data_IF_915908690718
#
_entry.id   IF_915908690718
#
_cell.length_a   1.000
_cell.length_b   1.000
_cell.length_c   1.000
_cell.angle_alpha   90.00
_cell.angle_beta   90.00
_cell.angle_gamma   90.00
#
_symmetry.space_group_name_H-M   'P 1'
#
loop_
_entity.id
_entity.type
_entity.pdbx_description
1 polymer ?
#
# COMPACT_ATOMS: atom_id res chain seq x y z
N UNK A 1 -5.33 -9.33 21.07
CA UNK A 1 -6.07 -8.24 20.58
C UNK A 1 -6.72 -8.15 19.50
N UNK A 2 -7.97 -8.21 19.54
CA UNK A 2 -8.78 -7.85 18.69
C UNK A 2 -9.05 -6.58 17.59
N UNK A 3 -8.98 -6.73 16.62
CA UNK A 3 -9.69 -5.62 15.65
C UNK A 3 -10.98 -5.71 15.48
N UNK A 4 -11.33 -4.67 15.43
CA UNK A 4 -12.96 -4.38 15.40
C UNK A 4 -13.85 -3.78 14.41
N UNK A 5 -12.69 -2.83 13.87
CA UNK A 5 -12.60 -2.19 12.32
C UNK A 5 -11.76 -1.76 11.72
N UNK A 6 -12.07 -1.33 10.46
CA UNK A 6 -10.80 -1.18 9.35
C UNK A 6 -11.05 0.36 8.92
N UNK A 7 -10.38 1.06 9.07
CA UNK A 7 -10.48 2.77 8.42
C UNK A 7 -9.57 2.73 6.89
N UNK A 8 -10.00 2.75 5.78
CA UNK A 8 -9.03 3.12 4.49
C UNK A 8 -9.46 4.87 4.16
N UNK A 9 -7.71 5.24 4.10
CA UNK A 9 -8.49 6.85 3.75
C UNK A 9 -6.77 7.08 2.85
N UNK A 10 -7.43 7.42 1.61
CA UNK A 10 -6.96 8.04 0.67
C UNK A 10 -5.37 9.35 1.06
N UNK A 11 -4.52 9.37 0.84
CA UNK A 11 -3.33 10.43 0.98
C UNK A 11 -2.26 10.40 -0.53
N UNK A 12 -1.48 11.24 -0.08
CA UNK A 12 -0.68 11.94 -1.10
C UNK A 12 0.59 11.10 -0.48
N UNK A 13 1.41 10.72 -1.40
CA UNK A 13 2.60 10.48 -1.19
C UNK A 13 3.22 11.86 -1.17
N UNK A 14 5.02 11.45 -0.68
CA UNK A 14 5.84 12.36 -0.61
C UNK A 14 6.56 13.04 -1.66
N UNK A 15 6.50 11.72 -2.94
CA UNK A 15 6.83 12.38 -4.39
C UNK A 15 6.44 12.23 -5.52
N UNK A 16 6.70 11.61 -6.56
CA UNK A 16 6.31 11.26 -8.24
C UNK A 16 6.41 9.89 -8.21
N UNK A 17 4.96 9.52 -8.94
CA UNK A 17 5.11 7.89 -9.81
C UNK A 17 6.02 8.90 -11.32
N UNK A 18 7.09 8.27 -11.71
CA UNK A 18 8.15 8.55 -12.63
C UNK A 18 7.70 7.16 -13.88
N UNK A 19 7.22 7.57 -15.08
CA UNK A 19 7.59 7.01 -15.94
C UNK A 19 9.18 6.82 -16.46
N UNK A 20 10.05 5.25 -15.76
CA UNK A 20 11.06 5.04 -16.10
C UNK A 20 11.37 4.68 -17.54
N UNK A 21 10.91 3.92 -18.52
CA UNK A 21 10.67 3.56 -19.06
C UNK A 21 10.90 5.09 -20.52
N UNK A 22 9.37 5.65 -20.13
CA UNK A 22 9.42 7.06 -21.39
C UNK A 22 11.21 7.89 -21.21
N UNK A 23 11.41 8.23 -19.34
CA UNK A 23 12.19 8.84 -19.01
C UNK A 23 13.87 8.06 -19.68
N UNK A 24 13.58 6.76 -19.77
CA UNK A 24 15.18 5.96 -20.29
C UNK A 24 14.92 6.33 -21.95
N UNK A 25 14.19 6.74 -22.74
CA UNK A 25 14.01 6.59 -24.17
C UNK A 25 14.28 8.44 -24.72
N UNK A 26 14.53 8.96 -23.58
CA UNK A 26 15.32 10.10 -23.95
C UNK A 26 13.93 11.28 -24.24
N UNK A 27 13.01 11.51 -23.53
CA UNK A 27 11.63 12.31 -23.11
C UNK A 27 12.63 13.53 -23.04
N UNK A 28 11.62 14.89 -23.34
CA UNK A 28 12.07 15.85 -22.53
C UNK A 28 11.97 16.55 -21.84
N UNK A 29 12.35 17.62 -21.07
CA UNK A 29 11.60 18.32 -19.34
C UNK A 29 11.34 19.55 -19.92
N UNK A 30 10.14 19.65 -19.40
CA UNK A 30 9.92 21.43 -19.62
C UNK A 30 9.50 21.62 -18.04
N UNK A 31 10.82 22.50 -17.10
CA UNK A 31 10.90 22.69 -15.58
C UNK A 31 10.66 21.06 -14.98
N UNK A 32 9.38 21.13 -14.12
CA UNK A 32 9.26 20.25 -13.47
C UNK A 32 8.71 18.70 -14.18
N UNK A 33 8.14 19.24 -14.95
CA UNK A 33 7.72 17.68 -15.99
C UNK A 33 8.29 17.43 -16.81
N UNK A 34 7.67 15.97 -17.65
CA UNK A 34 8.40 15.60 -18.81
C UNK A 34 7.39 15.88 -19.73
N UNK A 35 7.93 15.92 -21.09
CA UNK A 35 6.90 15.82 -22.42
C UNK A 35 7.38 15.10 -23.49
N UNK A 36 5.76 14.59 -23.56
CA UNK A 36 5.73 12.81 -24.21
C UNK A 36 5.04 12.37 -23.86
N UNK A 37 4.78 11.36 -24.17
CA UNK A 37 3.73 9.56 -24.21
C UNK A 37 4.89 9.22 -22.94
N UNK A 38 3.42 8.77 -22.11
CA UNK A 38 4.33 7.88 -20.94
C UNK A 38 4.07 6.25 -21.90
N UNK A 39 5.11 5.03 -21.39
CA UNK A 39 5.58 4.32 -22.15
C UNK A 39 4.90 2.82 -21.43
N UNK A 40 5.02 2.99 -20.04
CA UNK A 40 4.47 2.49 -18.74
C UNK A 40 2.93 2.29 -18.93
N UNK A 41 2.14 0.79 -18.62
CA UNK A 41 1.10 1.04 -18.67
C UNK A 41 0.21 1.51 -17.04
N UNK A 42 -0.28 2.00 -17.29
CA UNK A 42 -1.05 3.39 -16.33
C UNK A 42 -0.91 4.23 -16.12
N UNK A 43 0.06 4.87 -16.72
CA UNK A 43 0.18 5.69 -16.49
C UNK A 43 -0.21 6.96 -17.55
N UNK A 44 -0.47 8.24 -16.78
CA UNK A 44 -1.30 9.00 -17.79
C UNK A 44 -0.14 9.90 -18.15
N UNK A 45 0.41 10.72 -17.77
CA UNK A 45 1.62 11.04 -17.76
C UNK A 45 2.80 10.54 -17.58
N UNK A 46 3.82 11.39 -17.89
CA UNK A 46 5.39 10.55 -17.44
C UNK A 46 5.84 10.64 -16.00
N UNK A 47 5.31 12.16 -15.30
CA UNK A 47 5.60 12.18 -13.94
C UNK A 47 3.90 12.23 -13.28
N UNK A 48 3.76 11.17 -12.67
CA UNK A 48 2.37 11.47 -11.54
C UNK A 48 2.37 11.89 -10.05
N UNK A 49 1.47 12.66 -9.85
CA UNK A 49 1.92 13.25 -7.97
C UNK A 49 1.52 11.59 -7.27
N UNK A 50 2.75 10.85 -6.67
CA UNK A 50 2.25 10.03 -5.87
C UNK A 50 1.35 9.96 -4.61
N UNK A 51 0.90 8.45 -4.67
CA UNK A 51 -0.30 8.49 -3.72
C UNK A 51 -0.08 7.53 -2.58
N UNK A 52 -1.20 7.37 -1.42
CA UNK A 52 -1.13 6.36 -0.34
C UNK A 52 -2.33 6.10 -0.35
N UNK A 53 -2.07 5.09 0.44
CA UNK A 53 -3.59 4.15 1.08
C UNK A 53 -3.25 4.23 2.43
N UNK A 54 -3.86 4.92 3.50
CA UNK A 54 -3.36 4.85 5.01
C UNK A 54 -4.96 3.76 5.00
N UNK A 55 -4.36 2.42 6.31
CA UNK A 55 -4.72 1.32 6.74
C UNK A 55 -5.01 2.06 8.62
N UNK A 56 -6.27 2.00 9.12
CA UNK A 56 -5.89 2.09 10.29
C UNK A 56 -6.56 1.18 11.05
N UNK A 57 -6.16 0.43 11.98
CA UNK A 57 -7.05 -0.80 12.49
C UNK A 57 -7.40 -0.30 14.10
N UNK A 58 -8.59 -0.36 14.34
CA UNK A 58 -9.52 0.10 15.29
C UNK A 58 -9.61 -1.52 15.80
N UNK A 59 -8.68 -1.34 17.56
CA UNK A 59 -8.66 -2.14 18.22
C UNK A 59 -9.77 -2.25 19.00
N UNK A 60 -9.87 -3.67 20.19
CA UNK A 60 -10.76 -4.11 21.14
C UNK A 60 -10.78 -2.52 22.04
N UNK A 61 -10.10 -2.36 22.82
CA UNK A 61 -9.84 -0.98 23.31
C UNK A 61 -9.89 0.76 22.58
N UNK A 62 -10.55 0.63 21.92
CA UNK A 62 -10.35 2.12 20.88
C UNK A 62 -9.10 2.55 20.47
N UNK A 63 -7.65 2.23 20.58
CA UNK A 63 -6.66 2.32 19.79
C UNK A 63 -6.17 2.03 18.50
N UNK A 64 -6.17 3.16 17.68
CA UNK A 64 -6.27 3.05 16.33
C UNK A 64 -4.82 3.03 15.41
N UNK A 65 -4.21 1.67 15.58
CA UNK A 65 -3.12 1.36 14.80
C UNK A 65 -3.11 1.75 13.61
N UNK A 66 -2.11 2.22 13.00
CA UNK A 66 -1.80 3.07 11.25
C UNK A 66 -0.29 2.19 10.75
N UNK A 67 -0.92 1.78 9.36
CA UNK A 67 0.69 2.05 8.27
C UNK A 67 -0.44 2.43 7.39
N UNK A 68 1.10 2.68 5.98
CA UNK A 68 0.95 3.53 5.17
C UNK A 68 1.07 2.27 3.57
N UNK A 69 0.11 2.30 2.93
CA UNK A 69 0.36 1.79 1.72
C UNK A 69 0.97 2.82 0.62
N UNK A 70 2.02 2.41 -0.14
CA UNK A 70 2.49 3.30 -1.11
C UNK A 70 3.27 2.31 -2.63
N UNK A 71 3.82 2.73 -3.35
CA UNK A 71 4.02 2.34 -4.34
C UNK A 71 5.26 2.91 -4.46
N UNK A 72 6.91 2.94 -5.52
CA UNK A 72 7.95 3.32 -5.36
C UNK A 72 8.25 4.43 -6.38
N UNK A 73 8.66 5.45 -6.51
CA UNK A 73 9.23 6.00 -7.72
C UNK A 73 9.30 5.77 -9.40
N UNK A 74 9.00 4.36 -9.20
CA UNK A 74 9.67 3.69 -10.65
C UNK A 74 8.15 2.59 -10.70
N UNK A 75 7.15 2.56 -10.43
CA UNK A 75 6.01 1.69 -10.30
C UNK A 75 6.04 1.35 -11.43
N UNK A 76 5.66 -0.14 -11.88
CA UNK A 76 6.05 -0.95 -12.58
C UNK A 76 6.84 -0.91 -13.75
N UNK A 77 8.27 -0.35 -13.26
CA UNK A 77 9.40 -1.03 -14.14
C UNK A 77 10.18 -2.06 -13.62
N UNK A 78 10.38 -2.49 -14.18
CA UNK A 78 11.39 -3.77 -14.13
C UNK A 78 10.80 -5.10 -13.31
N UNK A 79 9.96 -5.71 -13.34
CA UNK A 79 9.44 -6.50 -12.77
C UNK A 79 8.77 -6.39 -11.40
N UNK A 80 8.60 -4.88 -11.04
CA UNK A 80 7.66 -4.47 -9.80
C UNK A 80 6.43 -4.17 -10.49
N UNK A 81 5.16 -4.24 -9.20
CA UNK A 81 4.05 -4.38 -9.24
C UNK A 81 3.51 -2.73 -10.51
N UNK A 82 2.24 -2.84 -10.84
CA UNK A 82 1.81 -2.00 -11.74
C UNK A 82 1.60 -0.58 -11.11
N UNK A 83 1.28 0.57 -11.89
CA UNK A 83 1.36 1.74 -11.23
C UNK A 83 0.08 2.08 -9.77
N UNK A 84 0.87 1.86 -8.94
CA UNK A 84 -0.25 2.08 -7.65
C UNK A 84 -1.71 3.29 -7.70
N UNK A 85 -2.35 2.73 -7.86
CA UNK A 85 -3.71 2.95 -8.51
C UNK A 85 -4.69 2.88 -7.05
N UNK A 86 -5.00 4.40 -6.05
CA UNK A 86 -5.69 4.20 -5.05
C UNK A 86 -6.68 3.42 -5.41
N UNK A 87 -7.87 3.95 -5.98
CA UNK A 87 -9.02 3.09 -6.09
C UNK A 87 -9.09 1.04 -6.26
N UNK A 88 -7.93 0.80 -7.25
CA UNK A 88 -7.92 -0.78 -7.21
C UNK A 88 -7.54 -1.13 -5.94
N UNK A 89 -6.85 -0.33 -5.30
CA UNK A 89 -5.92 -1.16 -3.84
C UNK A 89 -6.51 -0.99 -3.09
N UNK A 90 -7.63 -0.12 -3.07
CA UNK A 90 -9.04 0.23 -2.04
C UNK A 90 -9.90 -1.45 -2.19
N UNK A 91 -10.28 -1.34 -3.45
CA UNK A 91 -11.32 -1.96 -3.51
C UNK A 91 -10.86 -3.48 -3.06
N UNK A 92 -9.31 -3.80 -3.48
CA UNK A 92 -8.67 -5.05 -3.34
C UNK A 92 -8.68 -5.21 -1.53
N UNK A 93 -8.23 -4.07 -1.14
CA UNK A 93 -8.15 -4.37 0.48
C UNK A 93 -9.40 -4.38 1.14
N UNK A 94 -10.65 -3.45 0.75
CA UNK A 94 -12.01 -3.99 1.28
C UNK A 94 -12.34 -5.37 1.41
N UNK A 95 -11.89 -5.92 0.08
CA UNK A 95 -12.69 -7.18 -0.30
C UNK A 95 -12.29 -8.41 0.08
N UNK A 96 -11.16 -8.46 0.27
CA UNK A 96 -10.31 -9.70 0.34
C UNK A 96 -9.23 -9.39 1.60
N UNK A 97 -8.63 -8.29 2.20
CA UNK A 97 -8.00 -8.31 3.30
C UNK A 97 -8.86 -7.69 4.27
N UNK A 98 -9.56 -6.55 4.52
CA UNK A 98 -10.41 -5.89 5.70
C UNK A 98 -11.54 -7.56 6.23
N UNK A 99 -11.71 -8.46 5.43
CA UNK A 99 -12.57 -9.57 6.43
C UNK A 99 -11.17 -10.51 6.86
N UNK A 100 -10.34 -10.43 6.51
CA UNK A 100 -9.28 -11.30 7.22
C UNK A 100 -8.67 -10.88 8.56
N UNK A 101 -7.94 -9.43 8.43
CA UNK A 101 -7.72 -8.38 9.75
C UNK A 101 -9.11 -8.45 10.94
N UNK A 102 -10.07 -8.55 10.13
CA UNK A 102 -11.53 -8.90 11.60
C UNK A 102 -11.10 -10.03 11.92
N UNK A 103 -10.64 -10.85 11.24
CA UNK A 103 -10.49 -12.64 12.01
C UNK A 103 -9.22 -13.06 12.90
N UNK A 104 -8.46 -12.06 12.64
CA UNK A 104 -7.42 -12.80 13.50
C UNK A 104 -6.97 -11.88 14.89
N UNK A 105 -5.84 -12.53 15.82
CA UNK A 105 -5.27 -11.30 16.91
C UNK A 105 -4.28 -11.25 16.67
N UNK A 106 -4.54 -9.29 16.75
CA UNK A 106 -3.06 -8.51 16.10
C UNK A 106 -1.92 -8.72 17.32
N UNK A 107 -2.57 -9.07 18.51
CA UNK A 107 -1.21 -9.50 19.26
C UNK A 107 -0.09 -10.29 18.75
N UNK A 108 -0.13 -11.33 17.91
CA UNK A 108 0.99 -11.71 17.51
C UNK A 108 1.48 -11.40 16.27
N UNK A 109 2.74 -10.66 15.13
CA UNK A 109 2.81 -9.90 14.64
C UNK A 109 3.03 -10.60 13.12
N UNK A 110 3.82 -11.79 13.34
CA UNK A 110 4.37 -12.93 12.06
C UNK A 110 3.21 -13.49 11.96
N UNK A 111 2.10 -14.04 13.21
CA UNK A 111 1.03 -15.12 12.84
C UNK A 111 -0.15 -14.41 12.28
N UNK A 112 -0.17 -12.60 12.54
CA UNK A 112 -1.10 -11.68 11.74
C UNK A 112 -1.05 -11.57 10.24
N UNK A 113 0.35 -11.44 9.85
CA UNK A 113 0.62 -11.33 8.60
C UNK A 113 0.41 -12.46 7.55
N UNK A 114 1.28 -13.51 8.44
CA UNK A 114 0.84 -14.66 7.67
C UNK A 114 -0.25 -14.81 7.57
N UNK A 115 -1.56 -14.66 8.12
CA UNK A 115 -2.75 -15.03 7.97
C UNK A 115 -3.54 -14.06 6.70
N UNK A 116 -2.86 -12.68 7.02
CA UNK A 116 -3.92 -11.76 6.33
C UNK A 116 -2.82 -11.88 4.73
N UNK A 117 -1.86 -12.27 4.74
CA UNK A 117 -1.01 -12.10 3.31
C UNK A 117 -1.27 -13.58 2.22
N UNK A 118 -2.04 -14.23 2.92
CA UNK A 118 -2.51 -15.51 2.33
C UNK A 118 -2.55 -15.42 0.83
N UNK A 119 -2.15 -16.36 0.16
CA UNK A 119 -2.61 -16.38 -1.71
C UNK A 119 -4.11 -15.37 -1.77
N UNK A 120 -4.17 -14.80 -2.39
CA UNK A 120 -5.71 -14.59 -3.14
C UNK A 120 -5.70 -14.80 -4.72
N UNK A 121 -6.91 -15.23 -5.21
CA UNK A 121 -6.61 -16.21 -6.20
C UNK A 121 -5.75 -17.14 -7.04
N UNK A 122 -4.79 -17.70 -6.10
CA UNK A 122 -3.26 -18.24 -6.18
C UNK A 122 -2.24 -17.53 -6.63
N UNK A 123 -2.17 -16.49 -6.55
CA UNK A 123 -1.28 -15.15 -6.64
C UNK A 123 -0.71 -14.67 -4.81
N UNK A 124 0.13 -13.66 -4.99
CA UNK A 124 0.40 -12.99 -3.57
C UNK A 124 -0.48 -11.82 -4.10
N UNK A 125 -0.62 -10.87 -3.17
CA UNK A 125 -1.46 -9.84 -2.41
C UNK A 125 -0.21 -8.80 -3.35
N UNK A 126 -0.58 -7.49 -4.25
CA UNK A 126 0.07 -6.61 -4.26
C UNK A 126 1.40 -5.95 -3.58
N UNK A 127 2.54 -5.77 -3.15
CA UNK A 127 3.37 -5.75 -2.10
C UNK A 127 3.25 -4.03 -1.25
N UNK A 128 2.44 -3.14 -1.87
CA UNK A 128 1.88 -2.26 -1.24
C UNK A 128 0.99 -2.74 0.01
N UNK A 129 -0.13 -3.35 -0.13
CA UNK A 129 -0.77 -3.75 0.98
C UNK A 129 -0.20 -4.77 1.63
N UNK A 130 0.92 -5.45 1.44
CA UNK A 130 1.58 -6.01 2.39
C UNK A 130 2.23 -5.06 3.28
N UNK A 131 3.00 -4.28 2.48
CA UNK A 131 3.78 -3.52 3.05
C UNK A 131 2.99 -2.30 4.47
N UNK A 132 1.99 -1.41 4.19
CA UNK A 132 0.96 -0.79 4.61
C UNK A 132 0.36 -1.92 5.97
N UNK A 133 -0.17 -2.97 5.65
CA UNK A 133 -0.71 -3.55 6.56
C UNK A 133 0.35 -4.06 7.34
N UNK A 134 0.72 -4.69 6.92
CA UNK A 134 2.56 -5.06 7.99
C UNK A 134 3.01 -3.90 8.78
N UNK A 135 2.68 -2.53 8.87
CA UNK A 135 3.08 -1.74 9.51
C UNK A 135 1.95 -1.44 10.39
N UNK A 136 0.79 -1.74 10.01
CA UNK A 136 -0.42 -1.44 11.09
C UNK A 136 -0.39 -2.61 11.92
N UNK A 137 0.01 -3.75 11.62
CA UNK A 137 -0.11 -4.73 12.52
C UNK A 137 1.29 -5.07 13.49
N UNK A 138 2.18 -4.43 13.20
CA UNK A 138 3.04 -4.25 13.76
C UNK A 138 3.06 -3.39 15.38
N UNK A 139 2.59 -1.82 14.59
CA UNK A 139 1.76 -1.46 15.58
C UNK A 139 1.16 -1.67 16.65
N UNK A 140 0.03 -2.87 16.20
CA UNK A 140 -1.04 -3.21 16.90
C UNK A 140 -0.54 -3.94 17.96
N UNK A 141 0.93 -4.94 17.28
CA UNK A 141 1.44 -6.01 18.12
C UNK A 141 2.58 -5.58 19.22
N UNK A 142 2.78 -3.89 18.84
CA UNK A 142 3.44 -3.52 19.46
C UNK A 142 2.53 -2.70 20.62
N UNK A 143 1.52 -1.79 20.45
CA UNK A 143 0.42 -1.78 21.52
C UNK A 143 -0.29 -2.52 22.41
N UNK A 144 -0.05 -3.83 22.07
CA UNK A 144 -0.92 -4.92 22.90
C UNK A 144 0.45 -4.95 23.63
N UNK A 145 1.76 -5.70 23.40
CA UNK A 145 2.84 -5.50 24.28
C UNK A 145 3.11 -4.38 24.85
N UNK A 146 3.03 -3.16 25.40
CA UNK A 146 3.26 -2.26 25.54
C UNK A 146 4.70 -1.69 25.36
N UNK A 147 4.87 -1.94 24.34
CA UNK A 147 6.17 -1.79 23.88
C UNK A 147 5.86 -0.66 22.58
N UNK A 148 7.74 -0.33 22.41
CA UNK A 148 7.73 0.21 20.79
C UNK A 148 7.58 -0.55 19.47
N UNK A 149 7.39 0.07 18.65
CA UNK A 149 7.76 -0.70 17.36
C UNK A 149 9.11 -0.93 17.20
#
# INVERSE_FOLDING_TARGET
MQIKDVILTPGNGAFFYDDQAAIRAGVGQDGFVYVGEPLTPGFRDIRVPAACLSVGLVLEDDMVAWGDMMGVQYSGAGGRDPLFDVGAIMDLTSRVVVPRLLNIDASSFLTACSSVFDLHTGKRLPLCIEYGVSQALLSAAAHAARRTM
#
